data_IF_792645863452
#
_entry.id   IF_792645863452
#
_cell.length_a   1.000
_cell.length_b   1.000
_cell.length_c   1.000
_cell.angle_alpha   90.00
_cell.angle_beta   90.00
_cell.angle_gamma   90.00
#
_symmetry.space_group_name_H-M   'P 1'
#
loop_
_entity.id
_entity.type
_entity.pdbx_description
1 polymer ?
#
# COMPACT_ATOMS: atom_id res chain seq x y z
N UNK A 1 -0.39 -11.51 0.17
CA UNK A 1 -0.99 -10.32 -0.44
C UNK A 1 -1.70 -9.35 0.33
N UNK A 2 -1.63 -8.36 -0.03
CA UNK A 2 -2.63 -7.15 0.74
C UNK A 2 -2.23 -5.51 0.04
N UNK A 3 -3.33 -5.61 0.02
CA UNK A 3 -3.74 -3.51 -0.61
C UNK A 3 -3.33 -2.58 0.31
N UNK A 4 -2.52 -1.17 0.02
CA UNK A 4 -2.37 0.06 0.59
C UNK A 4 -1.67 -0.37 1.95
N UNK A 5 -2.78 -0.57 3.28
CA UNK A 5 -1.62 -0.80 4.34
C UNK A 5 -1.62 -2.21 4.62
N UNK A 6 -2.91 -2.91 3.90
CA UNK A 6 -2.42 -4.25 3.36
C UNK A 6 -0.84 -4.72 3.28
N UNK A 7 -0.77 -4.04 2.06
CA UNK A 7 0.24 -3.81 1.11
C UNK A 7 1.68 -3.30 2.03
N UNK A 8 1.63 -2.55 3.01
CA UNK A 8 2.90 -2.48 3.54
C UNK A 8 2.82 -3.51 4.41
N UNK A 9 2.12 -4.17 5.01
CA UNK A 9 2.09 -5.33 6.00
C UNK A 9 2.90 -6.51 5.04
N UNK A 10 2.69 -6.39 3.93
CA UNK A 10 2.71 -7.70 2.79
C UNK A 10 4.28 -6.97 2.38
N UNK A 11 4.99 -6.22 1.91
CA UNK A 11 6.20 -5.30 2.01
C UNK A 11 6.96 -5.71 2.92
N UNK A 12 6.54 -5.82 4.48
CA UNK A 12 7.16 -5.91 5.81
C UNK A 12 7.33 -7.62 5.58
N UNK A 13 6.37 -8.47 5.33
CA UNK A 13 6.53 -9.90 5.34
C UNK A 13 7.67 -9.98 4.07
N UNK A 14 7.44 -10.01 2.92
CA UNK A 14 8.56 -9.87 1.81
C UNK A 14 10.05 -9.52 2.49
N UNK A 15 9.93 -8.69 3.09
CA UNK A 15 11.33 -8.07 3.56
C UNK A 15 11.98 -9.09 4.55
N UNK A 16 11.31 -9.31 5.39
CA UNK A 16 11.78 -10.67 6.89
C UNK A 16 11.46 -11.48 6.83
N UNK A 17 10.73 -12.55 5.27
CA UNK A 17 10.12 -13.95 5.67
C UNK A 17 10.35 -14.32 4.75
N UNK A 18 11.48 -15.50 4.81
CA UNK A 18 11.56 -16.42 4.04
C UNK A 18 11.33 -17.60 3.47
N UNK A 19 10.28 -18.08 3.93
CA UNK A 19 8.85 -19.01 4.31
C UNK A 19 7.58 -18.24 2.87
N UNK A 20 7.88 -17.25 2.11
CA UNK A 20 7.01 -16.98 1.34
C UNK A 20 7.27 -17.12 0.18
N UNK A 21 6.42 -17.65 -0.74
CA UNK A 21 7.23 -17.87 -2.43
C UNK A 21 6.74 -16.96 -3.09
N UNK A 22 5.85 -16.17 -2.53
CA UNK A 22 5.59 -14.86 -3.53
C UNK A 22 4.69 -13.45 -2.15
N UNK A 23 4.99 -12.71 -2.90
CA UNK A 23 4.23 -11.46 -2.08
C UNK A 23 4.03 -10.76 -3.35
N UNK A 24 2.83 -10.00 -3.17
CA UNK A 24 1.89 -9.22 -3.85
C UNK A 24 1.43 -7.88 -3.24
N UNK A 25 2.21 -7.33 -3.38
CA UNK A 25 2.33 -5.96 -2.72
C UNK A 25 1.01 -5.09 -3.72
N UNK A 26 -0.15 -4.30 -3.24
CA UNK A 26 -1.12 -3.73 -4.19
C UNK A 26 -0.92 -2.31 -3.83
N UNK A 27 -0.94 -1.13 -4.52
CA UNK A 27 -1.38 0.27 -4.44
C UNK A 27 -0.48 0.71 -2.35
N UNK A 28 0.59 0.22 -1.94
CA UNK A 28 1.32 0.07 -0.36
C UNK A 28 0.90 1.55 -0.35
N UNK A 29 0.53 1.94 0.69
CA UNK A 29 0.60 3.06 1.59
C UNK A 29 1.63 3.33 2.45
N UNK A 30 2.93 3.52 1.04
CA UNK A 30 4.29 3.83 1.92
C UNK A 30 4.37 5.52 1.91
N UNK A 31 3.63 5.98 1.19
CA UNK A 31 3.54 7.74 1.38
C UNK A 31 1.63 8.19 1.30
N UNK A 32 1.24 8.80 1.26
CA UNK A 32 -0.14 9.60 0.86
C UNK A 32 0.06 10.76 -0.45
N UNK A 33 -0.69 10.97 -1.14
CA UNK A 33 -0.25 11.88 -2.17
C UNK A 33 -0.57 13.38 -1.89
N UNK A 34 -1.51 13.60 -0.22
CA UNK A 34 -1.85 14.70 0.05
C UNK A 34 -0.34 15.30 0.89
N UNK A 35 0.85 14.37 1.34
CA UNK A 35 1.68 14.58 2.36
C UNK A 35 3.34 14.50 1.46
N UNK A 36 3.99 15.70 1.05
CA UNK A 36 5.25 15.67 0.51
C UNK A 36 6.00 14.43 1.30
N UNK A 37 6.81 13.97 0.27
CA UNK A 37 7.40 12.64 0.47
C UNK A 37 8.51 12.83 1.77
N UNK A 38 9.14 14.11 1.60
CA UNK A 38 10.35 14.63 2.81
C UNK A 38 9.83 14.87 3.84
N UNK A 39 8.22 14.91 3.94
CA UNK A 39 7.85 15.63 5.28
C UNK A 39 6.92 14.09 5.19
N UNK A 40 6.82 13.23 5.22
CA UNK A 40 5.72 11.99 5.54
C UNK A 40 6.86 11.48 6.69
N UNK A 41 7.53 11.36 7.12
CA UNK A 41 8.43 10.90 7.84
C UNK A 41 8.35 11.67 9.58
N UNK A 42 8.63 12.82 9.04
CA UNK A 42 8.02 14.10 10.20
C UNK A 42 6.57 14.00 10.72
N UNK A 43 5.98 14.11 9.81
CA UNK A 43 4.88 14.31 10.20
C UNK A 43 4.09 12.91 10.63
N UNK A 44 4.23 11.71 10.60
CA UNK A 44 4.61 10.51 11.25
C UNK A 44 4.79 10.28 12.40
N UNK A 45 6.07 11.11 12.99
CA UNK A 45 6.45 12.01 14.43
C UNK A 45 5.62 12.54 14.91
N UNK A 46 5.47 13.53 14.14
CA UNK A 46 4.17 14.47 15.07
C UNK A 46 2.87 13.61 15.68
N UNK A 47 2.20 13.18 14.80
CA UNK A 47 1.30 12.43 14.32
C UNK A 47 1.01 11.00 15.76
N UNK A 48 2.38 10.88 16.15
CA UNK A 48 2.76 9.42 17.19
C UNK A 48 2.72 9.98 18.17
N UNK A 49 3.14 11.43 18.42
CA UNK A 49 2.75 12.84 19.86
C UNK A 49 1.88 12.91 20.35
N UNK A 50 0.89 13.33 19.38
CA UNK A 50 -0.44 13.55 19.52
C UNK A 50 -1.59 12.95 20.35
N UNK A 51 -2.29 12.95 21.07
CA UNK A 51 -3.40 11.84 21.79
C UNK A 51 -4.19 11.07 19.81
N UNK A 52 -4.55 9.61 20.34
CA UNK A 52 -5.32 8.95 19.07
C UNK A 52 -6.63 10.10 18.85
N UNK A 53 -6.97 9.79 17.37
CA UNK A 53 -8.52 10.51 17.17
C UNK A 53 -8.90 9.20 16.71
N UNK A 54 -10.05 9.04 16.17
CA UNK A 54 -11.11 8.39 14.98
C UNK A 54 -11.81 9.44 14.12
N UNK A 55 -11.20 9.56 13.01
CA UNK A 55 -11.39 10.48 11.86
C UNK A 55 -12.25 9.60 11.11
N UNK A 56 -13.31 10.16 10.28
CA UNK A 56 -14.36 9.82 9.43
C UNK A 56 -13.66 9.12 8.29
N UNK A 57 -14.01 8.34 7.52
CA UNK A 57 -13.00 8.06 6.31
C UNK A 57 -13.98 9.09 5.49
N UNK A 58 -15.41 9.02 5.70
CA UNK A 58 -16.12 9.99 4.91
C UNK A 58 -16.57 11.33 6.05
N UNK A 59 -15.94 12.42 5.90
CA UNK A 59 -16.57 13.38 7.02
C UNK A 59 -18.24 13.76 6.27
N UNK A 60 -18.47 13.81 5.24
CA UNK A 60 -19.96 14.39 5.01
C UNK A 60 -20.90 13.38 4.92
N UNK A 61 -21.07 11.69 4.98
CA UNK A 61 -21.45 10.27 5.11
C UNK A 61 -20.95 9.80 6.42
N UNK A 62 -20.33 10.30 7.07
CA UNK A 62 -19.99 9.59 8.48
C UNK A 62 -20.20 8.02 8.35
N UNK A 63 -21.12 7.66 9.12
CA UNK A 63 -21.76 6.26 9.36
C UNK A 63 -22.23 5.65 8.33
N UNK A 64 -23.07 6.57 7.15
CA UNK A 64 -23.63 6.21 5.93
C UNK A 64 -22.37 5.93 4.77
N UNK A 65 -21.29 6.27 5.05
CA UNK A 65 -20.12 6.10 4.30
C UNK A 65 -20.17 4.57 3.38
N UNK A 66 -20.03 4.29 2.00
CA UNK A 66 -19.46 3.39 1.84
C UNK A 66 -18.22 2.87 1.89
N UNK A 67 -17.64 1.56 1.96
CA UNK A 67 -18.56 0.05 1.96
C UNK A 67 -19.15 -0.16 3.09
N UNK A 68 -20.26 -0.52 3.11
CA UNK A 68 -21.15 -0.56 4.03
C UNK A 68 -20.67 -1.44 5.38
N UNK A 69 -19.60 -2.64 5.21
CA UNK A 69 -19.08 -3.04 6.20
C UNK A 69 -17.49 -2.51 6.98
N UNK A 70 -17.22 -1.24 6.22
CA UNK A 70 -16.03 -0.91 6.62
C UNK A 70 -16.76 0.25 8.07
N UNK A 71 -15.50 -0.11 8.93
CA UNK A 71 -15.60 0.59 10.48
C UNK A 71 -15.24 2.40 9.55
N UNK A 72 -16.71 3.53 10.65
CA UNK A 72 -16.96 4.60 9.42
C UNK A 72 -15.91 5.41 9.67
N UNK A 73 -14.76 5.45 10.60
CA UNK A 73 -13.40 5.89 11.27
C UNK A 73 -12.53 5.14 11.26
N UNK A 74 -11.27 5.59 11.42
CA UNK A 74 -10.02 4.90 11.40
C UNK A 74 -9.40 5.67 12.79
N UNK A 75 -8.60 5.30 13.62
CA UNK A 75 -7.37 5.80 14.18
C UNK A 75 -6.32 6.14 13.64
N UNK A 76 -5.93 7.60 14.09
CA UNK A 76 -5.13 8.21 13.62
C UNK A 76 -3.41 7.54 14.14
N UNK A 77 -3.25 7.34 15.15
CA UNK A 77 -2.36 6.39 15.36
C UNK A 77 -2.05 5.17 14.36
N UNK A 78 -3.17 4.12 14.44
CA UNK A 78 -3.18 2.68 13.83
C UNK A 78 -2.30 3.14 12.32
N UNK A 79 -2.86 4.41 11.67
CA UNK A 79 -2.39 4.79 10.46
C UNK A 79 -0.97 5.45 10.77
N UNK A 80 -0.32 5.96 11.66
CA UNK A 80 0.61 6.43 12.13
C UNK A 80 1.34 5.20 12.37
N UNK A 81 1.34 4.08 12.87
CA UNK A 81 2.06 2.68 13.17
C UNK A 81 2.45 2.31 11.90
N UNK A 82 1.24 2.50 11.35
CA UNK A 82 1.13 1.66 9.62
C UNK A 82 2.20 2.26 8.88
N UNK A 83 2.65 3.65 8.75
CA UNK A 83 3.76 4.34 8.05
C UNK A 83 4.63 3.95 8.60
N UNK A 84 4.98 3.68 9.99
CA UNK A 84 6.15 3.84 10.64
C UNK A 84 6.78 2.34 10.38
N UNK A 85 5.85 1.38 10.20
CA UNK A 85 5.96 0.28 9.33
C UNK A 85 6.55 0.05 7.75
N UNK A 86 5.60 1.07 7.04
CA UNK A 86 6.22 1.42 5.55
C UNK A 86 8.11 1.98 5.59
N UNK A 87 8.33 2.79 6.89
CA UNK A 87 9.61 3.10 7.01
C UNK A 87 10.41 2.59 7.42
N UNK A 88 10.04 1.40 7.79
CA UNK A 88 10.74 0.22 8.27
C UNK A 88 11.55 -0.59 7.37
N UNK A 89 10.60 -0.78 6.71
CA UNK A 89 10.80 -1.80 4.98
C UNK A 89 11.78 -1.04 4.65
N UNK A 90 11.10 0.79 4.01
CA UNK A 90 12.44 1.20 3.29
C UNK A 90 13.73 1.04 4.14
N UNK A 91 14.06 1.54 4.97
CA UNK A 91 15.60 1.08 5.77
C UNK A 91 15.91 0.28 5.83
N UNK A 92 14.99 -0.85 6.19
CA UNK A 92 15.93 -2.60 5.73
C UNK A 92 16.31 -3.11 4.21
N UNK A 93 15.19 -2.35 3.48
CA UNK A 93 15.49 -2.34 1.68
C UNK A 93 16.96 -1.66 1.41
N UNK A 94 17.21 -0.93 2.44
CA UNK A 94 18.34 -0.28 1.96
C UNK A 94 19.57 -0.93 2.43
N UNK A 95 19.79 -1.75 3.57
CA UNK A 95 20.85 -2.61 3.59
C UNK A 95 20.74 -4.44 3.08
N UNK A 96 19.88 -4.87 3.06
CA UNK A 96 19.53 -6.15 2.73
C UNK A 96 18.50 -6.56 1.67
N UNK A 97 18.87 -7.26 0.92
CA UNK A 97 17.46 -8.05 0.29
C UNK A 97 16.40 -8.51 0.68
N UNK A 98 15.25 -8.47 0.51
CA UNK A 98 14.27 -9.18 0.95
C UNK A 98 14.24 -10.64 0.53
N UNK A 99 13.39 -10.99 1.79
CA UNK A 99 13.78 -12.43 2.32
C UNK A 99 12.63 -13.48 1.30
N UNK A 100 11.75 -12.96 0.82
CA UNK A 100 10.41 -13.38 -0.08
C UNK A 100 11.11 -14.16 -1.29
N UNK A 101 11.24 -15.00 -1.82
CA UNK A 101 11.56 -15.92 -2.91
C UNK A 101 11.23 -14.84 -4.48
N UNK A 102 9.73 -14.20 -4.10
CA UNK A 102 9.60 -13.76 -5.49
C UNK A 102 8.34 -12.41 -4.79
N UNK A 103 8.90 -11.23 -5.75
CA UNK A 103 7.60 -10.00 -5.08
C UNK A 103 6.96 -9.43 -6.37
N UNK A 104 5.95 -9.04 -6.14
CA UNK A 104 4.88 -8.30 -7.27
C UNK A 104 4.64 -6.91 -6.29
N UNK A 105 5.16 -6.09 -7.13
CA UNK A 105 4.53 -4.19 -7.06
C UNK A 105 3.49 -3.92 -7.82
N UNK A 106 2.80 -3.82 -7.26
CA UNK A 106 1.46 -4.06 -7.95
C UNK A 106 0.92 -1.97 -8.23
N UNK A 107 0.94 -1.34 -8.77
CA UNK A 107 1.11 0.37 -8.82
C UNK A 107 0.00 0.56 -9.40
N UNK A 108 -1.22 1.64 -9.13
CA UNK A 108 -2.22 1.90 -9.58
C UNK A 108 -1.81 3.72 -9.39
N UNK A 109 -1.50 3.80 -11.19
CA UNK A 109 -1.32 5.62 -11.00
C UNK A 109 -2.24 6.48 -11.26
N UNK A 110 -3.21 6.06 -11.14
CA UNK A 110 -4.74 6.68 -11.02
C UNK A 110 -5.19 6.85 -9.54
N UNK A 111 -4.07 6.15 -8.32
CA UNK A 111 -4.65 6.55 -7.19
C UNK A 111 -4.69 7.90 -6.54
N UNK A 112 -5.55 8.11 -5.74
CA UNK A 112 -5.79 9.53 -5.40
C UNK A 112 -5.55 9.45 -3.79
N UNK A 113 -4.68 8.23 -3.13
CA UNK A 113 -5.22 8.47 -1.73
C UNK A 113 -3.15 8.34 -1.37
N UNK A 114 -2.74 7.05 -2.17
CA UNK A 114 -1.61 6.96 -2.15
C UNK A 114 -0.13 7.13 -2.92
N UNK A 115 1.40 7.61 -2.62
CA UNK A 115 1.85 7.81 -3.59
C UNK A 115 2.71 6.57 -4.38
N UNK A 116 3.36 6.59 -5.30
CA UNK A 116 3.77 5.12 -6.58
C UNK A 116 4.88 5.33 -5.84
N UNK A 117 5.79 6.95 -5.86
CA UNK A 117 7.01 7.05 -5.87
C UNK A 117 8.25 6.14 -4.56
N UNK A 118 7.25 6.14 -3.46
CA UNK A 118 8.25 5.53 -2.60
C UNK A 118 7.99 4.18 -2.94
N UNK A 119 6.65 3.33 -3.38
CA UNK A 119 7.11 2.31 -3.81
C UNK A 119 8.18 1.79 -4.61
N UNK A 120 8.58 2.40 -5.51
CA UNK A 120 9.54 2.55 -6.66
C UNK A 120 10.85 2.82 -6.23
N UNK A 121 10.92 3.48 -5.21
CA UNK A 121 11.84 3.62 -4.43
C UNK A 121 12.50 2.52 -3.78
N UNK A 122 11.25 1.64 -3.22
CA UNK A 122 11.50 0.73 -2.43
C UNK A 122 11.88 -0.47 -3.51
N UNK A 123 11.35 -0.88 -4.45
CA UNK A 123 11.67 -1.93 -5.81
C UNK A 123 13.14 -1.42 -6.12
N UNK A 124 13.25 0.12 -6.29
CA UNK A 124 14.85 -0.15 -6.97
C UNK A 124 15.93 -0.84 -5.96
N UNK A 125 15.66 -0.27 -4.78
CA UNK A 125 16.75 -0.77 -3.51
C UNK A 125 16.58 -2.30 -3.21
N UNK A 126 15.24 -3.15 -3.33
CA UNK A 126 15.53 -4.65 -3.75
C UNK A 126 16.47 -5.14 -4.99
N UNK A 127 15.83 -4.31 -6.01
CA UNK A 127 16.64 -4.40 -7.27
C UNK A 127 18.18 -4.11 -7.27
N UNK A 128 18.51 -3.57 -6.19
CA UNK A 128 20.12 -3.01 -5.79
C UNK A 128 20.93 -4.37 -4.88
N UNK A 129 20.09 -5.02 -4.48
CA UNK A 129 20.38 -6.30 -4.14
C UNK A 129 20.18 -7.44 -4.30
N UNK A 130 19.87 -7.39 -5.82
CA UNK A 130 19.76 -8.94 -6.56
C UNK A 130 18.25 -9.55 -6.31
N UNK A 131 16.93 -9.16 -5.77
CA UNK A 131 16.02 -9.44 -5.38
C UNK A 131 15.19 -9.59 -6.79
N UNK A 132 14.12 -10.94 -6.41
CA UNK A 132 13.38 -11.36 -7.45
C UNK A 132 12.04 -10.51 -7.22
N UNK A 133 12.12 -9.55 -7.93
CA UNK A 133 10.82 -8.44 -7.97
C UNK A 133 10.58 -7.73 -9.47
N UNK A 134 9.25 -8.13 -9.81
CA UNK A 134 8.76 -7.27 -10.61
C UNK A 134 7.56 -5.98 -10.40
N UNK A 135 7.59 -5.33 -10.92
CA UNK A 135 6.80 -4.04 -10.89
C UNK A 135 5.17 -4.41 -11.86
N UNK A 136 4.28 -4.45 -11.79
CA UNK A 136 3.30 -4.16 -13.11
C UNK A 136 2.28 -2.85 -12.54
N UNK A 137 2.05 -1.96 -13.88
CA UNK A 137 1.27 -0.71 -13.18
C UNK A 137 0.29 -1.05 -14.09
N UNK A 138 -1.05 -0.81 -13.65
CA UNK A 138 -2.27 -0.92 -14.46
C UNK A 138 -2.26 0.52 -15.28
N UNK A 139 -3.02 0.45 -15.86
CA UNK A 139 -3.33 2.02 -17.32
C UNK A 139 -3.88 2.67 -16.74
N UNK A 140 -3.31 4.03 -16.50
CA UNK A 140 -3.94 5.02 -16.12
C UNK A 140 -5.54 5.92 -16.38
N UNK A 141 -5.34 5.33 -17.94
CA UNK A 141 -7.01 5.50 -18.63
C UNK A 141 -7.71 4.17 -18.07
N UNK A 142 -7.93 3.17 -16.94
CA UNK A 142 -8.44 2.48 -16.27
C UNK A 142 -9.50 3.54 -15.48
N UNK A 143 -8.69 4.77 -14.82
CA UNK A 143 -9.13 5.26 -13.59
C UNK A 143 -9.76 4.84 -12.10
N UNK A 144 -8.95 3.44 -12.39
CA UNK A 144 -9.07 3.12 -11.29
C UNK A 144 -8.72 3.54 -9.51
N UNK A 145 -10.05 3.43 -9.04
CA UNK A 145 -9.91 4.01 -7.47
C UNK A 145 -9.04 3.39 -6.75
N UNK A 146 -8.61 3.84 -5.01
CA UNK A 146 -7.70 3.23 -4.37
C UNK A 146 -7.78 1.56 -3.87
N UNK A 147 -9.30 1.69 -3.02
CA UNK A 147 -9.99 0.58 -3.32
C UNK A 147 -10.00 -0.37 -4.26
N UNK A 148 -9.30 -0.51 -5.27
CA UNK A 148 -9.62 -1.39 -6.91
C UNK A 148 -9.73 -2.69 -6.39
N UNK A 149 -10.07 -3.45 -5.80
CA UNK A 149 -10.43 -4.54 -5.13
C UNK A 149 -11.80 -4.78 -4.38
N UNK A 150 -12.22 -3.58 -4.18
CA UNK A 150 -13.49 -3.85 -3.84
C UNK A 150 -14.76 -4.13 -4.45
N UNK A 151 -15.50 -4.70 -4.28
CA UNK A 151 -16.87 -4.99 -5.59
C UNK A 151 -18.12 -3.56 -5.29
N UNK A 152 -18.35 -3.35 -4.39
CA UNK A 152 -18.96 -1.89 -3.65
C UNK A 152 -18.48 -0.65 -4.03
N UNK A 153 -17.29 -0.82 -4.77
CA UNK A 153 -16.75 0.75 -4.81
C UNK A 153 -17.17 1.38 -6.20
N UNK A 154 -17.36 2.97 -6.08
CA UNK A 154 -17.90 3.49 -6.95
C UNK A 154 -16.37 3.64 -8.13
N UNK A 155 -16.38 3.31 -9.36
CA UNK A 155 -15.50 3.19 -10.10
C UNK A 155 -14.39 1.95 -10.29
N UNK A 156 -15.45 1.14 -9.47
CA UNK A 156 -14.19 -0.36 -9.52
C UNK A 156 -14.67 -1.48 -10.77
N UNK A 157 -13.49 -1.66 -11.04
CA UNK A 157 -13.40 -2.63 -12.90
C UNK A 157 -12.95 -3.66 -11.97
N UNK A 158 -13.35 -4.70 -11.25
CA UNK A 158 -12.70 -5.87 -10.87
C UNK A 158 -12.51 -7.03 -12.02
N UNK A 159 -13.19 -6.63 -12.99
CA UNK A 159 -13.68 -7.39 -14.44
C UNK A 159 -12.34 -7.31 -14.72
N UNK A 160 -11.50 -6.22 -14.74
CA UNK A 160 -9.91 -6.35 -15.33
C UNK A 160 -8.89 -6.42 -14.18
N UNK A 161 -9.03 -6.22 -12.92
CA UNK A 161 -8.24 -6.04 -11.77
C UNK A 161 -8.31 -7.48 -11.40
N UNK A 162 -9.24 -8.21 -11.13
CA UNK A 162 -8.91 -9.68 -10.79
C UNK A 162 -8.48 -10.48 -11.65
N UNK A 163 -8.72 -10.98 -12.94
CA UNK A 163 -8.00 -11.74 -13.91
C UNK A 163 -6.68 -11.01 -13.70
N UNK A 164 -6.19 -9.86 -13.72
CA UNK A 164 -4.87 -9.45 -13.90
C UNK A 164 -3.86 -9.51 -12.52
N UNK A 165 -4.78 -9.65 -11.48
CA UNK A 165 -4.19 -10.42 -9.97
C UNK A 165 -3.95 -11.68 -9.95
N UNK A 166 -4.65 -12.49 -10.78
CA UNK A 166 -4.92 -13.93 -10.34
C UNK A 166 -3.95 -14.51 -11.28
N UNK A 167 -3.45 -13.60 -12.71
CA UNK A 167 -2.20 -13.60 -13.31
C UNK A 167 -0.90 -13.47 -12.85
N UNK A 168 -0.81 -12.81 -11.88
CA UNK A 168 0.07 -12.23 -10.96
C UNK A 168 0.20 -13.25 -10.20
N UNK A 169 -0.68 -13.85 -10.08
CA UNK A 169 -0.34 -14.77 -8.61
C UNK A 169 0.48 -15.95 -9.30
N UNK A 170 0.35 -16.69 -10.38
CA UNK A 170 0.56 -17.42 -10.92
C UNK A 170 -0.69 -18.52 -11.38
N UNK A 171 -1.62 -17.90 -11.24
CA UNK A 171 -2.68 -19.23 -11.65
C UNK A 171 -3.34 -18.79 -13.03
#
# INVERSE_FOLDING_TARGET
MGLSMGGVTAAWAAQHRKDLDLSIIISPAFGFRKIPERLTRSAMLLFGLLPDAFVWWDPEAKENGAPSYAYPKYSRHALTQLLRLGFAVKDDAAKKPPAAKKIVMVLNPSDDMVNNDMSEKIVALWKTHGANVSTFSFDAGLMLPHDLVALDQKGQRTDVVYPKLVELAGK
#
